data_IF_569949826752
#
_entry.id   IF_569949826752
#
_cell.length_a   1.000
_cell.length_b   1.000
_cell.length_c   1.000
_cell.angle_alpha   90.00
_cell.angle_beta   90.00
_cell.angle_gamma   90.00
#
_symmetry.space_group_name_H-M   'P 1'
#
loop_
_entity.id
_entity.type
_entity.pdbx_description
1 polymer ?
#
# COMPACT_ATOMS: atom_id res chain seq x y z
N UNK A 1 -2.40 -2.87 -19.36
CA UNK A 1 -1.11 -1.61 -18.56
C UNK A 1 -0.78 -2.31 -17.50
N UNK A 2 0.63 -2.99 -17.81
CA UNK A 2 1.25 -3.82 -16.57
C UNK A 2 1.05 -2.91 -15.12
N UNK A 3 0.68 -3.49 -14.34
CA UNK A 3 0.43 -3.09 -12.75
C UNK A 3 2.36 -2.23 -12.11
N UNK A 4 3.27 -2.70 -12.83
CA UNK A 4 4.46 -1.91 -12.70
C UNK A 4 4.39 -0.60 -13.16
N UNK A 5 3.73 -0.74 -14.82
CA UNK A 5 3.75 1.25 -15.28
C UNK A 5 2.58 1.76 -14.47
N UNK A 6 1.77 0.76 -13.98
CA UNK A 6 0.34 1.58 -12.74
C UNK A 6 1.44 2.75 -11.64
N UNK A 7 2.33 1.45 -10.91
CA UNK A 7 2.46 2.73 -10.11
C UNK A 7 4.08 3.81 -10.47
N UNK A 8 4.44 3.48 -11.69
CA UNK A 8 5.43 4.63 -12.36
C UNK A 8 4.73 5.86 -12.72
N UNK A 9 3.53 6.16 -13.40
CA UNK A 9 2.76 7.00 -13.74
C UNK A 9 2.22 7.26 -12.65
N UNK A 10 1.82 6.16 -11.32
CA UNK A 10 1.04 7.07 -10.20
C UNK A 10 1.99 8.18 -9.39
N UNK A 11 3.76 7.41 -9.36
CA UNK A 11 5.03 7.99 -8.54
C UNK A 11 5.14 9.86 -9.42
N UNK A 12 4.96 9.67 -10.58
CA UNK A 12 4.79 10.69 -11.18
C UNK A 12 3.91 12.20 -10.74
N UNK A 13 2.73 11.65 -10.99
CA UNK A 13 1.34 12.30 -10.53
C UNK A 13 1.49 12.80 -9.08
N UNK A 14 2.06 12.09 -8.30
CA UNK A 14 2.44 12.42 -6.92
C UNK A 14 3.26 13.34 -7.05
N UNK A 15 4.47 13.26 -7.49
CA UNK A 15 5.64 14.37 -7.12
C UNK A 15 4.94 16.29 -7.86
N UNK A 16 4.08 16.04 -8.43
CA UNK A 16 3.35 17.65 -8.48
C UNK A 16 2.62 17.98 -7.73
N UNK A 17 2.32 17.57 -6.25
CA UNK A 17 1.73 18.36 -4.80
C UNK A 17 0.80 18.31 -4.26
N UNK A 18 0.65 18.52 -3.12
CA UNK A 18 -0.19 19.25 -1.96
C UNK A 18 -1.82 18.07 -1.41
N UNK A 19 -1.80 17.10 -2.34
CA UNK A 19 -3.26 16.09 -1.78
C UNK A 19 -2.81 14.89 -1.90
N UNK A 20 -1.69 14.79 -1.72
CA UNK A 20 -1.17 13.31 -2.16
C UNK A 20 -1.78 12.15 -2.01
N UNK A 21 -2.27 12.44 -0.21
CA UNK A 21 -3.00 10.95 0.01
C UNK A 21 -4.09 10.84 -0.06
N UNK A 22 -5.14 11.57 -0.53
CA UNK A 22 -6.60 10.81 -1.14
C UNK A 22 -6.46 11.05 -2.92
N UNK A 23 -5.64 11.36 -3.74
CA UNK A 23 -5.08 11.03 -4.79
C UNK A 23 -4.32 9.72 -5.01
N UNK A 24 -3.96 8.86 -4.21
CA UNK A 24 -3.06 8.16 -4.56
C UNK A 24 -4.20 6.85 -4.09
N UNK A 25 -5.08 7.24 -2.77
CA UNK A 25 -6.04 6.36 -2.47
C UNK A 25 -7.41 6.47 -3.54
N UNK A 26 -7.49 7.26 -4.56
CA UNK A 26 -8.77 7.30 -5.49
C UNK A 26 -8.06 6.53 -6.61
N UNK A 27 -6.65 6.81 -7.07
CA UNK A 27 -5.95 6.31 -8.23
C UNK A 27 -5.73 4.79 -8.32
N UNK A 28 -5.70 4.48 -6.91
CA UNK A 28 -5.23 2.98 -6.61
C UNK A 28 -6.71 2.34 -6.56
N UNK A 29 -7.79 2.73 -6.38
CA UNK A 29 -8.91 2.43 -6.03
C UNK A 29 -9.38 2.20 -7.64
N UNK A 30 -9.24 3.45 -8.34
CA UNK A 30 -9.67 3.13 -9.84
C UNK A 30 -9.01 2.06 -10.42
N UNK A 31 -7.75 1.97 -9.83
CA UNK A 31 -6.93 1.10 -10.79
C UNK A 31 -7.20 -0.33 -10.35
N UNK A 32 -7.13 -0.89 -8.77
CA UNK A 32 -8.04 -1.93 -8.70
C UNK A 32 -9.31 -2.00 -9.02
N UNK A 33 -10.13 -1.53 -9.13
CA UNK A 33 -11.30 -1.98 -9.67
C UNK A 33 -11.19 -2.22 -11.54
N UNK A 34 -10.49 -1.08 -12.26
CA UNK A 34 -10.40 -1.55 -13.17
C UNK A 34 -9.76 -3.08 -13.54
N UNK A 35 -8.49 -3.71 -13.47
CA UNK A 35 -7.65 -4.44 -12.73
C UNK A 35 -8.52 -5.78 -12.64
N UNK A 36 -9.23 -5.70 -11.46
CA UNK A 36 -10.41 -6.74 -11.32
C UNK A 36 -11.29 -6.94 -12.46
N UNK A 37 -11.78 -6.04 -13.12
CA UNK A 37 -13.10 -5.93 -14.17
C UNK A 37 -11.98 -6.74 -15.06
N UNK A 38 -10.70 -6.39 -15.60
CA UNK A 38 -10.37 -7.03 -16.80
C UNK A 38 -9.71 -8.58 -16.27
N UNK A 39 -9.83 -8.88 -15.62
CA UNK A 39 -9.09 -10.28 -15.02
C UNK A 39 -7.69 -10.29 -14.97
N UNK A 40 -7.57 -9.12 -14.46
CA UNK A 40 -5.93 -9.34 -14.16
C UNK A 40 -5.79 -9.45 -12.73
N UNK A 41 -6.77 -8.96 -11.52
CA UNK A 41 -6.84 -9.23 -10.70
C UNK A 41 -7.71 -9.91 -10.36
N UNK A 42 -7.81 -11.27 -9.44
CA UNK A 42 -9.20 -12.16 -9.14
C UNK A 42 -9.41 -11.81 -7.97
N UNK A 43 -8.97 -10.49 -6.96
CA UNK A 43 -9.90 -10.30 -5.79
C UNK A 43 -9.47 -8.35 -6.24
N UNK A 44 -10.78 -7.94 -5.57
CA UNK A 44 -11.50 -6.60 -5.95
C UNK A 44 -10.55 -6.02 -4.38
N UNK A 45 -10.07 -5.41 -4.55
CA UNK A 45 -9.06 -4.46 -3.54
C UNK A 45 -9.84 -3.30 -3.50
N UNK A 46 -10.07 -2.91 -2.24
CA UNK A 46 -10.10 -1.00 -1.95
C UNK A 46 -9.42 -0.57 -0.59
N UNK A 47 -8.20 0.68 -1.67
CA UNK A 47 -7.73 1.13 -0.82
C UNK A 47 -8.44 2.14 0.22
N UNK A 48 -7.69 2.13 1.93
CA UNK A 48 -8.08 3.39 2.40
C UNK A 48 -7.01 3.57 3.55
N UNK A 49 -7.24 4.97 4.33
CA UNK A 49 -7.05 5.20 5.05
C UNK A 49 -6.97 4.58 6.85
N UNK A 50 -6.43 4.12 7.74
CA UNK A 50 -6.45 3.22 8.96
C UNK A 50 -5.38 3.83 10.22
N UNK A 51 -5.66 3.38 11.17
CA UNK A 51 -4.75 3.58 12.30
C UNK A 51 -3.29 2.06 11.66
N UNK A 52 -1.98 2.69 11.74
CA UNK A 52 -0.88 2.01 11.99
C UNK A 52 -0.55 1.17 13.06
N UNK A 53 0.42 0.66 12.84
CA UNK A 53 1.24 -0.16 14.03
C UNK A 53 2.28 0.83 14.52
N UNK A 54 2.37 1.43 15.98
CA UNK A 54 2.91 2.28 16.43
C UNK A 54 4.78 2.06 16.82
N UNK A 55 4.90 0.91 16.56
CA UNK A 55 6.03 -0.20 16.74
C UNK A 55 7.10 -0.03 14.94
N UNK A 56 6.00 0.28 13.94
CA UNK A 56 6.50 0.64 12.43
C UNK A 56 6.76 1.93 12.52
N UNK A 57 6.66 3.23 13.04
CA UNK A 57 7.01 4.54 12.48
C UNK A 57 7.87 4.40 12.77
N UNK A 58 8.27 5.77 11.52
CA UNK A 58 9.16 6.06 11.77
C UNK A 58 9.63 7.97 11.81
N UNK A 59 10.61 8.68 11.03
CA UNK A 59 10.30 10.17 11.08
C UNK A 59 9.40 10.83 10.57
N UNK A 60 8.82 10.39 9.61
CA UNK A 60 7.99 11.20 8.97
C UNK A 60 6.62 10.04 9.38
N UNK A 61 6.27 9.68 9.57
CA UNK A 61 5.10 8.63 10.45
C UNK A 61 3.88 10.14 10.44
N UNK A 62 2.84 10.37 10.16
CA UNK A 62 1.83 10.62 10.60
C UNK A 62 1.19 9.92 12.01
N UNK A 63 0.36 10.91 12.64
CA UNK A 63 -0.23 10.31 13.54
C UNK A 63 -0.66 8.60 13.74
N UNK A 64 -0.74 8.07 14.56
CA UNK A 64 -1.01 7.09 14.38
C UNK A 64 -2.41 5.98 13.70
N UNK A 65 -3.56 6.93 14.06
CA UNK A 65 -4.82 7.06 13.56
C UNK A 65 -5.22 7.28 12.12
N UNK A 66 -3.71 8.06 11.41
CA UNK A 66 -3.83 7.66 10.00
C UNK A 66 -2.61 7.37 9.41
N UNK A 67 -1.54 6.73 9.78
CA UNK A 67 -0.40 5.95 9.54
C UNK A 67 -0.33 4.96 8.89
N UNK A 68 -1.44 4.35 8.95
CA UNK A 68 -1.78 2.88 8.13
C UNK A 68 -2.40 2.83 6.57
N UNK A 69 -1.69 2.38 5.45
CA UNK A 69 -2.24 2.27 4.73
C UNK A 69 -2.91 1.04 4.01
N UNK A 70 -4.49 1.35 4.63
CA UNK A 70 -4.75 -0.56 4.52
C UNK A 70 -5.24 -0.43 2.83
N UNK A 71 -5.36 -1.72 2.63
CA UNK A 71 -6.24 -2.70 1.28
C UNK A 71 -6.96 -3.83 1.72
N UNK A 72 -8.11 -3.67 1.56
CA UNK A 72 -8.75 -4.43 2.06
C UNK A 72 -9.81 -5.27 0.89
N UNK A 73 -9.54 -6.93 0.99
CA UNK A 73 -9.78 -7.38 0.16
C UNK A 73 -11.43 -8.01 -0.01
N UNK A 74 -12.50 -7.14 -0.51
CA UNK A 74 -13.60 -7.12 -0.48
C UNK A 74 -14.33 -8.42 -0.73
N UNK A 75 -14.18 -8.98 -1.77
CA UNK A 75 -14.30 -10.55 -1.96
C UNK A 75 -13.58 -11.57 -1.43
N UNK A 76 -13.82 -11.49 -0.19
CA UNK A 76 -12.69 -12.44 1.17
C UNK A 76 -13.10 -14.10 1.63
N UNK A 77 -14.38 -14.47 0.77
CA UNK A 77 -14.71 -15.93 0.64
C UNK A 77 -13.83 -16.76 0.09
N UNK A 78 -13.01 -17.36 0.94
CA UNK A 78 -12.07 -18.61 1.25
C UNK A 78 -10.57 -17.64 1.08
N UNK A 79 -10.43 -16.50 1.46
CA UNK A 79 -9.12 -15.94 1.22
C UNK A 79 -8.30 -16.86 1.37
N UNK A 80 -6.90 -17.16 0.72
CA UNK A 80 -5.89 -17.92 1.35
C UNK A 80 -4.76 -17.07 1.33
N UNK A 81 -3.80 -17.43 2.05
CA UNK A 81 -2.70 -16.26 2.36
C UNK A 81 -1.77 -16.15 1.37
N UNK A 82 -1.78 -17.24 0.84
CA UNK A 82 -1.05 -17.06 -0.94
C UNK A 82 -1.06 -15.97 -1.38
N UNK A 83 -2.57 -15.50 -1.43
CA UNK A 83 -3.50 -14.48 -2.14
C UNK A 83 -3.28 -13.02 -1.84
N UNK A 84 -2.93 -12.99 -0.47
CA UNK A 84 -2.52 -12.06 0.67
C UNK A 84 -1.28 -11.57 0.36
N UNK A 85 -0.20 -12.81 0.05
CA UNK A 85 0.92 -12.43 0.00
C UNK A 85 1.91 -12.25 -1.53
N UNK A 86 0.63 -12.36 -2.43
CA UNK A 86 0.66 -12.01 -3.96
C UNK A 86 0.59 -10.75 -4.16
N UNK A 87 -0.93 -10.07 -3.43
CA UNK A 87 -1.01 -8.64 -3.47
C UNK A 87 0.34 -7.89 -2.87
N UNK A 88 0.80 -8.20 -1.52
CA UNK A 88 1.66 -7.60 -0.86
C UNK A 88 2.76 -7.56 -2.29
N UNK A 89 3.06 -8.26 -2.73
CA UNK A 89 4.33 -8.61 -3.54
C UNK A 89 4.08 -7.40 -4.50
N UNK A 90 2.81 -7.06 -5.00
CA UNK A 90 3.16 -5.90 -6.08
C UNK A 90 3.40 -4.66 -5.44
N UNK A 91 3.12 -4.27 -4.08
CA UNK A 91 3.81 -2.95 -3.60
C UNK A 91 4.80 -3.00 -2.84
N UNK A 92 5.11 -4.53 -1.66
CA UNK A 92 6.54 -4.34 -1.27
C UNK A 92 7.70 -4.79 -2.48
N UNK A 93 7.52 -4.99 -3.47
CA UNK A 93 8.45 -5.22 -4.25
C UNK A 93 8.72 -3.78 -5.26
N UNK A 94 8.29 -2.67 -4.96
CA UNK A 94 7.96 -1.11 -5.66
C UNK A 94 8.62 -0.25 -4.97
N UNK A 95 10.17 -0.39 -4.61
CA UNK A 95 10.77 0.49 -3.27
C UNK A 95 10.31 1.98 -3.85
N UNK A 96 10.39 2.58 -4.52
CA UNK A 96 10.07 4.12 -5.17
C UNK A 96 8.80 4.19 -4.46
N UNK A 97 7.75 3.10 -4.88
CA UNK A 97 6.49 3.54 -4.35
C UNK A 97 6.44 4.04 -2.81
N UNK A 98 7.14 2.75 -2.34
CA UNK A 98 6.81 2.57 -0.31
C UNK A 98 7.65 4.02 0.08
N UNK A 99 8.90 4.47 -0.73
CA UNK A 99 9.43 5.68 0.06
C UNK A 99 8.56 6.69 -0.42
N UNK A 100 7.34 6.85 -1.61
CA UNK A 100 6.71 8.03 -1.39
C UNK A 100 5.58 8.03 -0.81
N UNK A 101 5.24 6.48 -0.17
CA UNK A 101 4.07 6.42 1.26
C UNK A 101 4.51 7.07 2.47
N UNK A 102 5.93 6.60 2.59
CA UNK A 102 6.55 6.65 3.88
C UNK A 102 6.74 8.50 3.90
N UNK A 103 6.87 9.02 2.68
CA UNK A 103 6.82 10.84 2.57
C UNK A 103 5.76 11.17 2.84
N UNK A 104 4.60 10.46 2.51
CA UNK A 104 3.12 11.08 2.96
C UNK A 104 2.69 10.60 3.86
N UNK A 105 3.97 10.28 5.11
CA UNK A 105 3.81 9.78 6.84
C UNK A 105 3.11 8.47 6.61
N UNK A 106 2.89 7.57 5.99
CA UNK A 106 2.49 6.26 5.99
C UNK A 106 3.71 5.32 6.37
N UNK A 107 3.23 4.63 7.70
CA UNK A 107 4.36 3.32 7.94
C UNK A 107 3.99 2.08 8.45
N UNK A 108 2.58 1.28 7.93
CA UNK A 108 2.39 0.81 8.05
C UNK A 108 1.28 -0.02 6.30
N UNK A 109 2.06 -0.83 6.08
CA UNK A 109 0.72 -1.79 4.85
C UNK A 109 0.07 -2.72 5.67
N UNK A 110 -1.20 -2.93 5.43
CA UNK A 110 -2.13 -3.69 6.14
C UNK A 110 -3.19 -4.01 4.95
N UNK A 111 -2.99 -5.59 4.19
CA UNK A 111 -3.66 -6.63 3.51
C UNK A 111 -4.48 -7.54 4.27
N UNK A 112 -5.49 -7.40 4.34
CA UNK A 112 -7.06 -8.04 5.27
C UNK A 112 -7.80 -8.23 4.45
N UNK A 113 -8.38 -9.12 4.56
CA UNK A 113 -9.88 -9.58 4.44
C UNK A 113 -11.05 -8.46 5.00
N UNK A 114 -12.06 -8.18 4.35
CA UNK A 114 -13.06 -7.26 4.74
C UNK A 114 -13.72 -8.05 5.88
N UNK A 115 -13.96 -9.48 5.85
CA UNK A 115 -14.76 -9.64 6.71
C UNK A 115 -14.09 -10.85 7.82
N UNK A 116 -13.04 -11.03 7.55
CA UNK A 116 -12.92 -12.37 8.10
C UNK A 116 -11.62 -11.99 8.56
N UNK A 117 -11.22 -10.82 8.66
CA UNK A 117 -9.61 -10.26 9.86
C UNK A 117 -8.68 -11.40 9.73
N UNK A 118 -8.74 -12.06 8.05
CA UNK A 118 -7.69 -12.48 7.44
C UNK A 118 -6.37 -12.00 6.76
N UNK A 119 -5.26 -11.53 7.42
CA UNK A 119 -4.08 -10.98 6.36
C UNK A 119 -2.61 -10.77 7.13
N UNK A 120 -2.18 -9.98 6.79
CA UNK A 120 -1.24 -9.41 7.06
C UNK A 120 -0.36 -7.36 7.02
N UNK A 121 0.55 -7.46 8.26
CA UNK A 121 0.83 -6.32 8.29
C UNK A 121 2.14 -6.04 8.25
N UNK A 122 2.95 -4.93 7.15
CA UNK A 122 3.99 -4.53 7.12
C UNK A 122 4.54 -3.29 7.77
N UNK A 123 5.83 -3.51 8.28
CA UNK A 123 6.62 -1.91 8.25
C UNK A 123 7.10 -1.51 7.10
N UNK A 124 6.86 -0.46 6.52
CA UNK A 124 7.11 -0.08 5.13
C UNK A 124 8.49 0.24 5.32
N UNK A 125 8.79 0.68 5.88
CA UNK A 125 10.66 1.04 6.66
C UNK A 125 11.34 -0.46 6.32
N UNK A 126 10.62 -1.72 6.87
CA UNK A 126 11.79 -2.51 6.24
C UNK A 126 12.13 -2.72 4.78
N UNK A 127 11.05 -2.53 4.01
CA UNK A 127 11.02 -2.46 2.21
C UNK A 127 11.95 -1.24 2.07
N UNK A 128 12.13 -0.12 2.56
CA UNK A 128 11.95 0.80 2.36
C UNK A 128 13.96 0.84 1.31
N UNK A 129 14.83 0.05 2.23
CA UNK A 129 15.83 -0.14 2.21
C UNK A 129 16.65 0.85 3.35
N UNK A 130 16.50 1.41 4.44
CA UNK A 130 16.84 2.46 5.52
C UNK A 130 18.12 1.53 6.28
N UNK A 131 18.47 0.95 5.48
CA UNK A 131 19.84 0.30 6.14
C UNK A 131 21.55 0.75 5.81
N UNK A 132 21.47 1.90 5.21
CA UNK A 132 22.95 2.39 5.25
C UNK A 132 22.62 3.80 4.67
N UNK A 133 21.79 4.62 5.63
CA UNK A 133 22.48 5.87 5.74
C UNK A 133 22.60 6.27 7.37
N UNK A 134 23.56 5.44 8.38
CA UNK A 134 24.15 6.33 9.30
C UNK A 134 25.69 6.87 8.51
N UNK A 135 25.44 7.64 8.43
CA UNK A 135 26.76 8.25 8.00
C UNK A 135 27.77 7.75 9.22
N UNK A 136 28.68 7.15 9.07
CA UNK A 136 30.19 7.14 10.67
C UNK A 136 30.49 8.88 10.19
#
# INVERSE_FOLDING_TARGET
MNIADFFKNLLNSLLDGSFERMKIIKAMNTAFKDYFYSGELNRLCKVSISSGDPDFAHEMSAFFFRSGFKISIENDTNLADSEVLEISKYILENKPFIKQLMTMGFDTLIIQGKNNKRGKVFSLKAYSNLKNYFLE
#
